data_IF_220369744933
#
_entry.id   IF_220369744933
#
_cell.length_a   1.000
_cell.length_b   1.000
_cell.length_c   1.000
_cell.angle_alpha   90.00
_cell.angle_beta   90.00
_cell.angle_gamma   90.00
#
_symmetry.space_group_name_H-M   'P 1'
#
loop_
_entity.id
_entity.type
_entity.pdbx_description
1 polymer ?
#
# COMPACT_ATOMS: atom_id res chain seq x y z
N UNK A 1 -9.89 -11.76 14.93
CA UNK A 1 -10.51 -11.68 16.59
C UNK A 1 -10.04 -13.15 16.84
N UNK A 2 -10.81 -14.07 15.94
CA UNK A 2 -10.78 -15.83 16.39
C UNK A 2 -8.72 -16.13 15.95
N UNK A 3 -8.43 -15.73 15.10
CA UNK A 3 -7.19 -15.69 14.69
C UNK A 3 -5.94 -15.59 15.80
N UNK A 4 -6.60 -14.39 16.75
CA UNK A 4 -5.40 -13.29 17.27
C UNK A 4 -4.65 -11.73 16.39
N UNK A 5 -5.14 -11.91 15.27
CA UNK A 5 -4.60 -10.78 14.61
C UNK A 5 -5.41 -9.86 14.68
N UNK A 6 -6.70 -9.50 15.67
CA UNK A 6 -7.26 -8.21 16.21
C UNK A 6 -7.91 -8.62 17.82
N UNK A 7 -7.73 -7.19 18.21
CA UNK A 7 -8.44 -7.27 19.91
C UNK A 7 -10.02 -7.85 19.65
N UNK A 8 -10.23 -7.01 18.97
CA UNK A 8 -11.94 -6.83 18.35
C UNK A 8 -11.90 -6.45 17.10
N UNK A 9 -13.28 -6.62 16.63
CA UNK A 9 -13.69 -6.26 15.53
C UNK A 9 -15.01 -5.77 15.43
N UNK A 10 -15.45 -4.96 14.68
CA UNK A 10 -16.82 -4.39 14.47
C UNK A 10 -17.60 -4.66 13.04
N UNK A 11 -19.09 -4.78 13.10
CA UNK A 11 -19.07 -4.79 12.00
C UNK A 11 -19.61 -3.53 10.72
N UNK A 12 -19.36 -2.46 11.58
CA UNK A 12 -18.84 -1.09 10.50
C UNK A 12 -17.94 -0.09 10.58
N UNK A 13 -17.42 0.45 9.84
CA UNK A 13 -16.36 1.29 10.03
C UNK A 13 -16.23 2.13 10.74
N UNK A 14 -17.63 3.04 11.14
CA UNK A 14 -17.62 4.00 12.24
C UNK A 14 -17.76 3.33 13.72
N UNK A 15 -17.93 2.24 14.21
CA UNK A 15 -18.07 1.33 15.33
C UNK A 15 -16.57 1.23 15.58
N UNK A 16 -15.68 0.74 14.30
CA UNK A 16 -14.27 0.51 14.39
C UNK A 16 -13.40 1.97 14.93
N UNK A 17 -13.98 2.84 14.47
CA UNK A 17 -12.97 4.29 14.59
C UNK A 17 -13.36 5.08 16.03
N UNK A 18 -14.32 4.81 16.34
CA UNK A 18 -15.15 5.72 17.16
C UNK A 18 -14.22 5.65 18.99
N UNK A 19 -14.08 6.84 18.97
CA UNK A 19 -12.75 6.87 20.20
C UNK A 19 -11.23 6.31 19.65
N UNK A 20 -10.87 6.52 18.78
CA UNK A 20 -9.36 5.56 18.30
C UNK A 20 -8.69 6.69 18.12
N UNK A 21 -6.91 7.00 18.64
CA UNK A 21 -5.99 8.01 18.93
C UNK A 21 -5.59 7.75 17.68
N UNK A 22 -5.53 6.62 16.94
CA UNK A 22 -4.82 6.24 15.43
C UNK A 22 -6.05 5.52 14.37
N UNK A 23 -6.20 5.73 13.35
CA UNK A 23 -6.69 5.15 12.27
C UNK A 23 -5.74 4.77 11.56
N UNK A 24 -6.10 3.46 10.74
CA UNK A 24 -4.98 2.97 9.60
C UNK A 24 -5.33 2.50 8.46
N UNK A 25 -5.88 2.80 7.42
CA UNK A 25 -6.55 2.49 6.23
C UNK A 25 -5.87 1.37 5.41
N UNK A 26 -5.99 0.01 5.89
CA UNK A 26 -5.17 -1.17 5.43
C UNK A 26 -6.13 -1.14 4.30
N UNK A 27 -7.34 -0.56 3.43
CA UNK A 27 -8.23 -1.13 2.42
C UNK A 27 -7.19 -1.21 1.23
N UNK A 28 -8.10 -1.60 0.08
CA UNK A 28 -7.63 -1.47 -1.40
C UNK A 28 -7.74 0.07 -1.65
N UNK A 29 -6.56 0.02 -2.92
CA UNK A 29 -6.19 2.07 -2.86
C UNK A 29 -7.60 2.67 -3.45
N UNK A 30 -8.47 2.30 -4.00
CA UNK A 30 -9.72 2.85 -4.98
C UNK A 30 -10.59 3.11 -3.39
N UNK A 31 -10.32 2.23 -2.28
CA UNK A 31 -11.49 2.29 -1.15
C UNK A 31 -11.08 3.34 0.08
N UNK A 32 -10.01 3.97 -0.02
CA UNK A 32 -9.07 4.41 0.99
C UNK A 32 -10.08 5.88 1.02
N UNK A 33 -10.06 6.27 0.22
CA UNK A 33 -10.62 7.87 0.40
C UNK A 33 -11.99 7.93 0.60
N UNK A 34 -13.27 6.94 0.13
CA UNK A 34 -14.52 6.54 0.02
C UNK A 34 -14.39 6.62 1.28
N UNK A 35 -13.64 5.10 2.29
CA UNK A 35 -13.84 4.68 3.60
C UNK A 35 -13.13 5.62 4.93
N UNK A 36 -12.38 6.96 4.01
CA UNK A 36 -11.65 7.70 4.96
C UNK A 36 -13.21 9.33 5.17
N UNK A 37 -13.86 9.37 3.74
CA UNK A 37 -15.53 10.07 4.07
C UNK A 37 -16.27 9.38 4.71
N UNK A 38 -16.23 7.78 4.93
CA UNK A 38 -17.51 7.68 5.35
C UNK A 38 -17.34 7.28 7.02
N UNK A 39 -16.01 7.58 7.66
CA UNK A 39 -15.83 7.19 8.76
C UNK A 39 -15.38 8.53 9.69
N UNK A 40 -15.05 9.67 8.71
CA UNK A 40 -14.49 11.13 9.02
C UNK A 40 -15.68 11.53 10.21
N UNK A 41 -16.92 11.63 10.24
CA UNK A 41 -17.77 12.60 11.00
C UNK A 41 -17.77 11.69 12.79
N UNK A 42 -16.94 10.54 12.83
CA UNK A 42 -17.18 9.59 13.76
C UNK A 42 -15.77 9.46 14.29
N UNK A 43 -14.84 9.77 14.27
CA UNK A 43 -13.47 10.29 14.36
C UNK A 43 -13.69 11.09 15.47
N UNK A 44 -12.56 10.66 16.76
CA UNK A 44 -12.58 11.65 17.68
C UNK A 44 -11.71 13.29 17.08
N UNK A 45 -11.18 14.50 17.53
CA UNK A 45 -10.76 15.33 17.23
C UNK A 45 -9.27 15.09 17.40
N UNK A 46 -8.75 15.21 16.73
CA UNK A 46 -7.04 15.34 16.42
C UNK A 46 -6.56 13.73 16.52
N UNK A 47 -7.64 12.62 15.82
CA UNK A 47 -7.06 11.64 15.87
C UNK A 47 -6.39 11.83 14.47
N UNK A 48 -4.88 10.75 14.75
CA UNK A 48 -3.76 10.40 13.84
C UNK A 48 -4.59 9.53 12.52
N UNK A 49 -4.69 9.99 11.35
CA UNK A 49 -4.98 8.94 10.28
C UNK A 49 -3.77 8.64 9.16
N UNK A 50 -3.52 7.68 8.83
CA UNK A 50 -2.93 7.25 7.72
C UNK A 50 -3.67 6.04 6.64
N UNK A 51 -2.83 5.81 5.90
CA UNK A 51 -2.89 4.55 4.78
C UNK A 51 -1.76 3.89 4.43
N UNK A 52 -1.68 2.95 3.44
CA UNK A 52 -0.81 2.42 3.14
C UNK A 52 -1.20 1.67 1.93
N UNK A 53 -1.71 2.82 1.13
CA UNK A 53 -1.48 2.38 -0.96
C UNK A 53 -0.64 2.36 -1.50
N UNK A 54 -0.12 1.84 -2.28
CA UNK A 54 0.84 1.67 -3.54
C UNK A 54 1.23 3.36 -4.10
N UNK A 55 0.46 3.73 -4.35
CA UNK A 55 0.09 5.32 -4.89
C UNK A 55 0.25 6.28 -3.94
N UNK A 56 0.66 7.60 -4.24
CA UNK A 56 0.26 8.30 -3.43
C UNK A 56 -0.64 9.63 -3.83
N UNK A 57 0.35 10.22 -5.22
CA UNK A 57 -0.62 11.50 -5.50
C UNK A 57 -1.89 11.27 -6.10
N UNK A 58 -2.40 9.89 -6.64
CA UNK A 58 -4.08 9.65 -6.75
C UNK A 58 -5.03 9.82 -5.19
N UNK A 59 -4.28 9.46 -4.15
CA UNK A 59 -4.85 9.03 -2.93
C UNK A 59 -4.80 10.61 -1.91
N UNK A 60 -3.85 11.39 -2.45
CA UNK A 60 -3.96 12.85 -1.99
C UNK A 60 -4.88 13.50 -2.52
N UNK A 61 -4.71 13.75 -4.01
CA UNK A 61 -5.49 14.52 -4.73
C UNK A 61 -7.21 13.66 -4.77
N UNK A 62 -7.87 12.62 -4.01
CA UNK A 62 -8.94 12.36 -4.03
C UNK A 62 -9.21 12.80 -2.32
N UNK A 63 -8.16 12.63 -1.61
CA UNK A 63 -8.60 12.99 0.23
C UNK A 63 -8.45 15.07 0.12
N UNK A 64 -7.83 15.49 -0.50
CA UNK A 64 -7.98 16.87 -0.30
C UNK A 64 -9.62 17.47 -0.88
N UNK A 65 -10.55 17.18 -1.16
CA UNK A 65 -11.50 17.83 -0.91
C UNK A 65 -12.55 17.52 0.01
N UNK A 66 -11.81 16.62 1.07
CA UNK A 66 -12.15 16.26 2.54
C UNK A 66 -12.17 17.73 3.08
N UNK A 67 -13.32 17.38 4.07
CA UNK A 67 -12.89 18.52 5.80
C UNK A 67 -12.01 17.59 6.29
N UNK A 68 -10.80 17.84 6.60
CA UNK A 68 -9.84 16.73 7.58
C UNK A 68 -9.69 18.15 8.24
N UNK A 69 -10.10 19.41 8.81
CA UNK A 69 -9.83 19.96 10.22
C UNK A 69 -9.85 19.54 11.26
N UNK A 70 -10.58 18.21 11.65
CA UNK A 70 -10.70 17.70 12.78
C UNK A 70 -9.76 16.58 12.76
N UNK A 71 -9.40 16.13 11.84
CA UNK A 71 -8.28 14.79 11.94
C UNK A 71 -6.49 15.49 11.45
N UNK A 72 -5.93 14.34 11.76
CA UNK A 72 -4.28 14.70 11.24
C UNK A 72 -3.91 13.53 10.25
N UNK A 73 -4.00 13.54 9.17
CA UNK A 73 -4.06 12.65 8.34
C UNK A 73 -2.06 13.02 7.47
N UNK A 74 -1.86 11.82 7.59
CA UNK A 74 -0.30 11.57 7.05
C UNK A 74 -0.28 10.23 6.09
N UNK A 75 -0.26 10.56 4.79
CA UNK A 75 0.10 9.86 3.49
C UNK A 75 1.23 8.55 3.97
N UNK A 76 0.79 7.26 4.31
CA UNK A 76 1.85 6.55 4.29
C UNK A 76 1.85 5.56 2.99
N UNK A 77 2.84 4.23 2.82
CA UNK A 77 3.03 3.46 1.68
C UNK A 77 4.18 2.58 2.89
N UNK A 78 4.07 1.34 3.53
CA UNK A 78 4.85 0.62 3.69
C UNK A 78 5.45 -0.03 2.89
N UNK A 79 6.19 -0.35 2.14
CA UNK A 79 6.74 -0.97 0.67
C UNK A 79 6.99 -2.45 1.28
N UNK A 80 5.95 -3.30 1.71
CA UNK A 80 5.93 -4.55 2.39
C UNK A 80 4.89 -4.85 1.28
N UNK A 81 5.45 -6.71 1.23
CA UNK A 81 4.46 -7.24 0.72
C UNK A 81 4.72 -8.79 0.69
N UNK A 82 3.60 -9.79 0.72
CA UNK A 82 3.87 -11.30 0.40
C UNK A 82 2.95 -11.61 -0.42
N UNK A 83 3.44 -12.26 -1.93
CA UNK A 83 2.91 -12.94 -3.22
C UNK A 83 1.16 -13.15 -2.48
N UNK A 84 1.42 -13.96 -1.41
CA UNK A 84 -0.02 -14.51 -0.37
C UNK A 84 -0.87 -13.46 0.10
N UNK A 85 -1.97 -13.25 0.51
CA UNK A 85 -2.76 -12.09 1.27
C UNK A 85 -3.70 -13.06 2.24
N UNK A 86 -4.03 -12.03 2.89
CA UNK A 86 -5.24 -12.14 4.00
C UNK A 86 -4.72 -12.33 5.23
N UNK A 87 -5.39 -12.17 6.16
CA UNK A 87 -5.00 -12.25 7.64
C UNK A 87 -4.17 -13.50 8.12
N UNK A 88 -4.28 -14.51 7.53
CA UNK A 88 -3.66 -15.77 7.78
C UNK A 88 -2.01 -15.91 7.33
N UNK A 89 -1.68 -14.73 6.38
CA UNK A 89 -0.58 -14.33 5.83
C UNK A 89 0.12 -13.18 6.61
N UNK A 90 -0.62 -12.80 7.56
CA UNK A 90 -0.09 -11.44 8.43
C UNK A 90 1.32 -12.24 9.69
N UNK A 91 1.87 -10.79 9.72
CA UNK A 91 3.47 -11.51 10.33
C UNK A 91 3.93 -10.55 10.94
N UNK A 92 4.32 -10.59 12.26
CA UNK A 92 4.93 -9.35 13.37
C UNK A 92 6.12 -8.89 12.69
N UNK A 93 6.75 -9.34 11.81
CA UNK A 93 7.96 -8.80 11.13
C UNK A 93 7.26 -8.00 10.05
N UNK A 94 6.96 -8.13 9.24
CA UNK A 94 6.23 -7.57 7.98
C UNK A 94 7.16 -6.39 7.78
N UNK A 95 7.10 -5.37 8.51
CA UNK A 95 7.96 -4.28 8.69
C UNK A 95 9.60 -4.13 8.46
N UNK A 96 10.09 -5.05 9.02
CA UNK A 96 11.42 -5.13 9.50
C UNK A 96 12.48 -5.17 8.23
N UNK A 97 12.98 -4.27 8.23
CA UNK A 97 14.21 -3.86 7.58
C UNK A 97 13.32 -3.42 6.06
N UNK A 98 12.19 -3.08 6.12
CA UNK A 98 11.49 -2.45 5.09
C UNK A 98 11.49 -1.08 4.50
N UNK A 99 11.25 -0.65 3.42
CA UNK A 99 11.19 0.46 2.80
C UNK A 99 9.64 1.02 3.63
N UNK A 100 9.31 2.39 4.12
CA UNK A 100 7.98 2.70 4.81
C UNK A 100 8.34 4.16 4.14
N UNK A 101 7.60 4.57 2.97
CA UNK A 101 7.60 6.03 2.20
C UNK A 101 6.51 6.86 3.47
N UNK A 102 6.87 7.91 4.29
CA UNK A 102 5.70 9.08 4.36
C UNK A 102 5.36 10.21 3.14
N UNK A 103 4.19 10.56 2.88
CA UNK A 103 4.32 11.87 2.09
C UNK A 103 3.92 12.62 2.38
N UNK A 104 4.00 13.71 3.30
CA UNK A 104 3.31 14.35 3.58
C UNK A 104 2.72 15.82 2.51
N UNK A 105 1.82 16.58 2.71
CA UNK A 105 1.85 17.75 1.95
C UNK A 105 2.11 19.10 3.00
N UNK A 106 1.32 20.18 2.15
CA UNK A 106 1.57 21.70 2.70
C UNK A 106 0.58 21.53 4.29
N UNK A 107 -0.17 20.32 4.03
CA UNK A 107 -1.49 20.52 4.69
C UNK A 107 -1.20 19.22 6.16
N UNK A 108 -0.02 18.62 6.06
CA UNK A 108 0.27 17.44 6.94
C UNK A 108 0.76 18.19 7.77
N UNK A 109 0.48 18.01 9.24
CA UNK A 109 0.96 18.16 10.18
C UNK A 109 2.04 17.59 10.44
N UNK A 110 3.17 18.38 11.00
CA UNK A 110 4.38 17.84 11.44
C UNK A 110 4.80 16.90 12.31
N UNK A 111 4.01 17.58 13.53
CA UNK A 111 4.19 16.73 14.51
C UNK A 111 3.34 14.91 14.75
N UNK A 112 2.20 15.40 13.83
CA UNK A 112 1.39 13.84 13.38
C UNK A 112 2.49 13.04 12.69
N UNK A 113 3.20 13.76 11.41
CA UNK A 113 4.18 12.77 10.73
C UNK A 113 5.00 12.56 11.67
N UNK A 114 6.12 13.29 12.75
CA UNK A 114 6.98 12.60 13.59
C UNK A 114 6.63 11.25 14.37
N UNK A 115 5.63 11.58 14.68
CA UNK A 115 4.55 10.23 15.25
C UNK A 115 4.46 8.99 14.69
N UNK A 116 4.05 9.00 13.25
CA UNK A 116 3.73 7.65 12.39
C UNK A 116 5.28 7.41 11.76
N UNK A 117 6.47 7.97 11.85
CA UNK A 117 8.00 8.08 11.59
C UNK A 117 8.42 7.16 12.92
N UNK A 118 8.06 7.36 13.86
CA UNK A 118 8.56 7.15 15.21
C UNK A 118 7.47 5.39 15.68
N UNK A 119 6.59 6.01 15.00
CA UNK A 119 5.44 4.26 14.98
C UNK A 119 6.08 3.32 14.13
N UNK A 120 6.91 4.08 12.53
CA UNK A 120 7.32 2.78 11.74
C UNK A 120 8.41 2.21 11.95
N UNK A 121 9.25 3.70 12.40
CA UNK A 121 10.81 2.75 12.87
C UNK A 121 11.11 2.10 14.08
N UNK A 122 9.20 2.09 14.96
CA UNK A 122 9.53 1.50 16.43
C UNK A 122 9.13 -0.13 15.49
N UNK A 123 8.52 -0.13 14.56
CA UNK A 123 8.04 -1.61 13.78
C UNK A 123 9.84 -1.85 13.08
N UNK A 124 10.85 -1.41 12.59
CA UNK A 124 11.65 -2.18 12.46
C UNK A 124 12.06 -1.44 10.68
N UNK A 125 11.02 -0.74 10.49
CA UNK A 125 11.13 -0.05 9.20
C UNK A 125 12.39 1.16 9.04
N UNK A 126 12.20 1.39 7.31
CA UNK A 126 13.73 2.00 7.07
C UNK A 126 12.45 3.14 6.48
N UNK A 127 12.38 4.21 7.23
CA UNK A 127 11.73 5.59 6.76
C UNK A 127 12.20 5.79 5.75
N UNK A 128 11.37 6.36 4.48
CA UNK A 128 11.69 7.60 3.15
C UNK A 128 11.20 8.77 3.78
N UNK A 129 10.92 10.07 3.79
CA UNK A 129 9.78 10.93 3.57
C UNK A 129 10.77 11.45 1.93
N UNK A 130 9.73 11.73 1.36
CA UNK A 130 9.34 12.48 -0.21
C UNK A 130 7.93 12.72 -0.16
N UNK A 131 7.83 13.47 -1.54
CA UNK A 131 6.95 14.18 -1.64
C UNK A 131 5.93 13.54 -2.77
N UNK A 132 4.82 13.11 -2.76
CA UNK A 132 3.75 12.35 -3.53
C UNK A 132 4.18 12.27 -4.63
N UNK A 133 4.36 12.81 -5.50
CA UNK A 133 4.94 12.77 -7.19
C UNK A 133 6.29 12.42 -7.02
N UNK A 134 7.31 12.61 -6.24
CA UNK A 134 8.70 11.97 -6.14
C UNK A 134 8.47 10.04 -5.98
N UNK A 135 7.63 10.12 -4.83
CA UNK A 135 7.45 9.03 -4.58
C UNK A 135 7.12 8.01 -5.83
N UNK A 136 5.50 8.02 -6.13
CA UNK A 136 4.46 7.85 -7.49
C UNK A 136 6.22 7.54 -8.81
N UNK A 137 6.83 8.50 -9.04
CA UNK A 137 7.84 8.45 -10.13
C UNK A 137 8.91 7.73 -9.50
N UNK A 138 9.38 7.44 -8.52
CA UNK A 138 10.23 6.19 -7.79
C UNK A 138 9.42 4.95 -7.89
N UNK A 139 7.98 4.25 -7.33
CA UNK A 139 7.33 3.43 -7.37
C UNK A 139 7.30 2.79 -8.85
N UNK A 140 6.53 3.48 -9.45
CA UNK A 140 6.34 3.61 -11.29
C UNK A 140 7.86 2.85 -11.95
N UNK A 141 9.11 3.47 -11.60
CA UNK A 141 10.27 2.72 -11.87
C UNK A 141 10.65 1.23 -11.50
N UNK A 142 10.61 1.39 -10.24
CA UNK A 142 11.28 0.14 -9.52
C UNK A 142 9.95 -1.12 -9.17
N UNK A 143 8.70 -1.14 -9.50
CA UNK A 143 7.95 -1.51 -9.30
C UNK A 143 6.80 -1.65 -10.33
N UNK A 144 5.98 -0.77 -11.12
CA UNK A 144 5.51 -0.89 -11.93
C UNK A 144 5.77 -1.43 -13.04
N UNK A 145 6.90 -0.44 -13.61
CA UNK A 145 7.46 -0.54 -15.13
C UNK A 145 7.90 -2.41 -15.19
N UNK A 146 8.32 -3.03 -14.05
CA UNK A 146 9.41 -4.45 -14.10
C UNK A 146 7.62 -5.05 -13.98
N UNK A 147 6.63 -5.26 -13.48
CA UNK A 147 5.48 -5.81 -13.79
C UNK A 147 5.10 -5.02 -15.35
N UNK A 148 5.09 -4.24 -15.93
CA UNK A 148 4.47 -4.35 -17.21
C UNK A 148 5.81 -4.97 -18.12
N UNK A 149 6.42 -5.08 -17.89
CA UNK A 149 7.74 -5.14 -18.82
C UNK A 149 7.33 -7.08 -18.81
N UNK A 150 7.48 -7.83 -17.29
CA UNK A 150 7.40 -9.11 -17.04
C UNK A 150 6.23 -9.33 -17.84
N UNK A 151 4.72 -8.91 -17.59
CA UNK A 151 3.47 -9.62 -18.40
C UNK A 151 3.58 -9.42 -19.63
N UNK A 152 3.97 -8.10 -20.57
CA UNK A 152 4.74 -8.06 -22.03
C UNK A 152 5.82 -9.24 -22.23
N UNK A 153 6.44 -10.05 -21.79
CA UNK A 153 6.92 -10.81 -22.18
C UNK A 153 6.63 -12.08 -21.74
N UNK A 154 5.65 -12.30 -21.09
CA UNK A 154 4.72 -13.77 -20.99
C UNK A 154 3.92 -13.43 -22.02
N UNK A 155 3.45 -12.69 -21.97
CA UNK A 155 2.27 -12.55 -22.84
C UNK A 155 2.82 -12.83 -24.44
N UNK A 156 4.10 -12.03 -24.89
CA UNK A 156 4.79 -12.90 -26.05
C UNK A 156 5.19 -13.67 -26.54
N UNK A 157 5.48 -14.71 -25.18
CA UNK A 157 6.24 -16.27 -24.93
C UNK A 157 4.80 -16.79 -25.74
N UNK A 158 4.16 -16.49 -24.58
CA UNK A 158 2.63 -17.43 -24.99
C UNK A 158 1.92 -17.74 -26.18
N UNK A 159 2.16 -16.29 -26.90
CA UNK A 159 1.86 -16.28 -28.66
C UNK A 159 2.81 -16.52 -29.46
N UNK A 160 3.86 -16.73 -28.54
CA UNK A 160 5.34 -17.58 -30.09
C UNK A 160 4.97 -19.41 -29.65
N UNK A 161 4.55 -19.54 -28.35
CA UNK A 161 4.40 -20.83 -28.14
C UNK A 161 3.05 -21.45 -28.71
N UNK A 162 1.89 -20.76 -29.41
CA UNK A 162 0.81 -20.75 -29.97
C UNK A 162 1.30 -20.76 -31.40
N UNK A 163 2.21 -20.67 -31.54
CA UNK A 163 2.58 -20.44 -33.49
C UNK A 163 3.52 -21.50 -33.45
N UNK A 164 3.83 -22.29 -32.61
CA UNK A 164 4.34 -23.92 -32.49
C UNK A 164 5.59 -23.72 -32.67
N UNK A 165 6.32 -22.55 -31.55
CA UNK A 165 7.35 -22.52 -31.82
C UNK A 165 7.84 -22.70 -30.29
N UNK A 166 9.11 -23.51 -30.20
CA UNK A 166 9.43 -24.25 -29.35
C UNK A 166 10.10 -23.59 -27.77
N UNK A 167 9.44 -22.40 -27.58
CA UNK A 167 9.80 -21.20 -26.61
C UNK A 167 10.16 -21.55 -25.07
N UNK A 168 8.95 -22.37 -24.62
CA UNK A 168 8.90 -22.89 -23.14
C UNK A 168 9.82 -24.15 -23.12
N UNK A 169 10.01 -24.72 -24.29
CA UNK A 169 11.14 -26.39 -24.10
C UNK A 169 12.52 -25.25 -24.10
N UNK A 170 12.73 -24.16 -24.84
CA UNK A 170 13.96 -24.03 -24.21
C UNK A 170 13.92 -22.51 -23.71
N UNK A 171 13.10 -22.09 -22.97
CA UNK A 171 13.11 -21.36 -22.01
C UNK A 171 14.01 -21.80 -21.04
N UNK A 172 14.49 -20.55 -20.22
CA UNK A 172 15.74 -21.18 -18.94
C UNK A 172 15.47 -20.14 -18.02
N UNK A 173 16.66 -20.09 -17.25
CA UNK A 173 16.50 -19.22 -15.82
C UNK A 173 16.31 -17.63 -15.89
N UNK A 174 16.39 -17.15 -17.12
CA UNK A 174 16.35 -15.52 -17.20
C UNK A 174 15.13 -15.04 -17.63
N UNK A 175 14.49 -16.36 -18.77
CA UNK A 175 12.73 -15.72 -18.60
C UNK A 175 12.12 -16.04 -17.13
N UNK A 176 12.09 -17.23 -16.70
CA UNK A 176 11.69 -17.34 -15.67
C UNK A 176 12.15 -16.20 -14.15
N UNK A 177 13.09 -15.58 -14.39
CA UNK A 177 13.35 -14.46 -13.21
C UNK A 177 12.86 -13.65 -13.92
N UNK A 178 12.36 -13.25 -14.78
CA UNK A 178 12.20 -11.56 -15.61
C UNK A 178 10.82 -11.98 -15.60
N UNK A 179 10.29 -13.18 -15.67
CA UNK A 179 8.33 -13.13 -15.72
C UNK A 179 7.89 -13.68 -14.11
N UNK A 180 8.70 -14.11 -13.10
CA UNK A 180 8.31 -14.11 -11.91
C UNK A 180 7.19 -13.32 -11.61
N UNK A 181 7.27 -11.85 -11.80
CA UNK A 181 6.44 -11.39 -10.92
C UNK A 181 5.35 -10.66 -12.09
N UNK A 182 5.14 -11.39 -13.15
CA UNK A 182 4.21 -11.62 -13.96
C UNK A 182 2.77 -12.40 -13.23
N UNK A 183 3.04 -13.28 -12.41
CA UNK A 183 2.20 -14.28 -11.55
C UNK A 183 1.45 -13.20 -10.28
N UNK A 184 2.26 -12.26 -9.93
CA UNK A 184 1.50 -11.30 -9.12
C UNK A 184 -0.03 -11.16 -9.66
N UNK A 185 -1.30 -10.48 -8.50
CA UNK A 185 -2.47 -10.56 -9.36
C UNK A 185 -2.70 -8.94 -10.23
N UNK A 186 -2.75 -8.76 -10.90
CA UNK A 186 -2.93 -7.61 -12.19
C UNK A 186 -3.88 -6.17 -11.17
N UNK A 187 -4.33 -6.36 -9.52
CA UNK A 187 -4.92 -5.38 -9.78
C UNK A 187 -4.26 -4.83 -8.15
N UNK A 188 -3.20 -5.95 -7.93
CA UNK A 188 -2.03 -5.20 -6.54
C UNK A 188 -1.11 -4.20 -7.21
N UNK A 189 -0.75 -3.91 -8.76
CA UNK A 189 -0.28 -3.08 -9.21
C UNK A 189 -0.43 -2.13 -9.50
#
# INVERSE_FOLDING_TARGET
VARGAADRAAETPQACVAGADLVYLATPVEAIAPTLAAVLPDLAPGCLVTDAASAKAPIVAAIEPLDLSAVRFVPGHPMTGKASAGVAEADADLFVGRPYAFTPTPATDLAALGQMVALAEALGARVQVLAPAAHDSAVATISHLPHVLAYSLALLTDARQQAGEPVFELAAGSWESLTRVAASSPRRA
#
